data_IF_355878640244
#
_entry.id   IF_355878640244
#
_cell.length_a   1.000
_cell.length_b   1.000
_cell.length_c   1.000
_cell.angle_alpha   90.00
_cell.angle_beta   90.00
_cell.angle_gamma   90.00
#
_symmetry.space_group_name_H-M   'P 1'
#
loop_
_entity.id
_entity.type
_entity.pdbx_description
1 polymer ?
#
# COMPACT_ATOMS: atom_id res chain seq x y z
N UNK A 1 -4.92 2.37 8.56
CA UNK A 1 -3.53 2.97 8.57
C UNK A 1 -2.31 1.93 7.67
N UNK A 2 -2.64 0.68 7.29
CA UNK A 2 -1.95 -0.22 6.52
C UNK A 2 -1.35 0.41 5.23
N UNK A 3 -2.48 1.03 4.36
CA UNK A 3 -1.75 1.34 2.94
C UNK A 3 -1.39 2.86 3.35
N UNK A 4 -2.30 3.98 4.48
CA UNK A 4 -1.93 5.23 4.34
C UNK A 4 -0.46 5.75 5.20
N UNK A 5 -0.16 4.53 6.17
CA UNK A 5 1.14 4.66 6.39
C UNK A 5 2.05 3.71 6.82
N UNK A 6 1.97 2.52 6.53
CA UNK A 6 2.66 1.82 5.83
C UNK A 6 3.50 1.51 4.38
N UNK A 7 2.28 1.54 3.72
CA UNK A 7 2.57 1.04 2.07
C UNK A 7 3.46 2.46 1.37
N UNK A 8 2.60 3.53 1.49
CA UNK A 8 2.32 4.71 0.73
C UNK A 8 3.82 5.50 1.51
N UNK A 9 4.07 5.54 2.47
CA UNK A 9 5.29 6.02 2.13
C UNK A 9 6.85 5.67 1.67
N UNK A 10 6.78 4.27 1.83
CA UNK A 10 7.75 3.74 1.66
C UNK A 10 7.94 3.40 0.01
N UNK A 11 6.70 3.74 -0.44
CA UNK A 11 6.62 3.83 -2.04
C UNK A 11 6.44 5.26 -2.32
N UNK A 12 6.52 5.98 -1.93
CA UNK A 12 7.36 7.54 -2.18
C UNK A 12 8.38 7.86 -3.36
N UNK A 13 7.78 8.87 -4.57
CA UNK A 13 9.18 8.83 -4.85
C UNK A 13 10.13 9.35 -4.87
N UNK A 14 9.92 10.35 -3.01
CA UNK A 14 11.10 10.90 -2.49
C UNK A 14 12.15 9.58 -2.11
N UNK A 15 11.33 8.36 -1.60
CA UNK A 15 12.31 7.38 -1.29
C UNK A 15 12.82 6.31 -2.20
N UNK A 16 12.17 6.36 -3.29
CA UNK A 16 12.60 5.52 -4.60
C UNK A 16 13.71 6.26 -4.99
N UNK A 17 13.58 7.58 -5.14
CA UNK A 17 14.50 8.44 -5.85
C UNK A 17 15.82 8.66 -4.92
N UNK A 18 15.98 7.82 -3.45
CA UNK A 18 16.79 8.31 -2.48
C UNK A 18 17.19 6.79 -2.75
N UNK A 19 16.55 5.62 -3.31
CA UNK A 19 16.76 4.05 -3.32
C UNK A 19 18.21 4.23 -4.36
N UNK A 20 17.80 5.00 -5.48
CA UNK A 20 18.70 5.18 -6.74
C UNK A 20 19.86 5.79 -6.36
N UNK A 21 19.45 7.26 -5.93
CA UNK A 21 20.69 8.35 -5.59
C UNK A 21 21.68 7.97 -4.10
N UNK A 22 21.24 7.37 -3.68
CA UNK A 22 22.37 7.24 -2.45
C UNK A 22 22.64 6.28 -2.27
N UNK A 23 22.02 4.96 -2.92
CA UNK A 23 22.63 3.13 -2.75
C UNK A 23 22.59 2.83 -4.09
N UNK A 24 22.21 3.43 -5.37
CA UNK A 24 23.05 3.22 -6.81
C UNK A 24 21.93 2.52 -7.21
N UNK A 25 20.34 1.89 -6.69
CA UNK A 25 19.48 0.83 -7.06
C UNK A 25 18.96 1.34 -8.47
N UNK A 26 19.34 0.16 -9.18
CA UNK A 26 18.58 -0.36 -10.49
C UNK A 26 16.92 -0.03 -10.61
N UNK A 27 16.81 0.14 -12.00
CA UNK A 27 15.00 0.16 -12.04
C UNK A 27 14.89 -1.47 -11.73
N UNK A 28 15.34 -2.26 -11.82
CA UNK A 28 14.64 -3.77 -11.69
C UNK A 28 14.92 -3.74 -9.75
N UNK A 29 15.80 -3.24 -9.26
CA UNK A 29 15.85 -3.16 -7.56
C UNK A 29 14.57 -2.32 -7.16
N UNK A 30 14.10 -1.13 -7.67
CA UNK A 30 13.39 -0.13 -7.25
C UNK A 30 11.97 -1.03 -7.54
N UNK A 31 11.55 -1.48 -8.53
CA UNK A 31 10.46 -2.35 -8.96
C UNK A 31 10.14 -3.47 -7.82
N UNK A 32 11.06 -4.57 -7.35
CA UNK A 32 11.32 -5.39 -6.72
C UNK A 32 11.07 -4.63 -4.88
N UNK A 33 11.52 -3.57 -5.06
CA UNK A 33 11.38 -2.83 -3.78
C UNK A 33 9.78 -2.42 -3.90
N UNK A 34 9.33 -1.96 -4.36
CA UNK A 34 8.28 -1.35 -5.17
C UNK A 34 6.67 -2.55 -4.57
N UNK A 35 7.22 -3.72 -5.29
CA UNK A 35 6.34 -5.13 -4.59
C UNK A 35 5.86 -5.52 -4.08
N UNK A 36 7.82 -5.77 -3.32
CA UNK A 36 7.44 -6.28 -2.12
C UNK A 36 6.91 -5.52 -0.71
N UNK A 37 6.88 -4.36 -0.69
CA UNK A 37 6.37 -3.07 -0.01
C UNK A 37 4.55 -3.52 -0.44
N UNK A 38 4.55 -3.34 -1.62
CA UNK A 38 2.99 -3.54 -1.75
C UNK A 38 1.97 -5.00 -1.25
N UNK A 39 3.10 -6.18 -1.28
CA UNK A 39 2.95 -7.77 -0.64
C UNK A 39 2.33 -7.70 0.81
N UNK A 40 3.60 -7.20 1.35
CA UNK A 40 3.45 -6.54 2.62
C UNK A 40 2.65 -6.28 3.21
N UNK A 41 2.02 -5.10 2.33
CA UNK A 41 0.68 -4.06 3.07
C UNK A 41 -0.64 -4.97 2.54
N UNK A 42 -0.91 -5.67 1.20
CA UNK A 42 -2.37 -5.93 0.64
C UNK A 42 -2.43 -7.41 1.47
N UNK A 43 -1.64 -8.01 1.52
CA UNK A 43 -1.97 -9.80 2.33
C UNK A 43 -2.52 -9.80 3.80
N UNK A 44 -1.92 -8.93 4.78
CA UNK A 44 -2.29 -9.19 5.71
C UNK A 44 -3.76 -7.81 5.91
N UNK A 45 -4.18 -6.99 4.82
CA UNK A 45 -4.96 -6.20 4.05
C UNK A 45 -6.41 -7.26 4.31
N UNK A 46 -6.26 -7.75 2.49
CA UNK A 46 -7.01 -8.77 2.35
C UNK A 46 -7.39 -10.02 3.33
N UNK A 47 -6.45 -10.26 4.62
CA UNK A 47 -7.21 -11.17 5.60
C UNK A 47 -8.05 -10.40 6.60
N UNK A 48 -7.86 -9.34 6.96
CA UNK A 48 -8.43 -8.32 7.71
C UNK A 48 -9.98 -7.97 7.23
N UNK A 49 -10.04 -7.60 6.19
CA UNK A 49 -11.32 -7.52 5.48
C UNK A 49 -12.05 -8.58 5.10
N UNK A 50 -11.50 -9.70 4.69
CA UNK A 50 -12.28 -11.33 4.86
C UNK A 50 -12.50 -11.97 5.60
N UNK A 51 -12.32 -11.29 6.96
CA UNK A 51 -12.62 -12.05 8.78
C UNK A 51 -13.24 -10.96 9.32
N UNK A 52 -13.12 -9.47 9.26
CA UNK A 52 -13.82 -8.77 9.82
C UNK A 52 -14.99 -8.66 9.93
N UNK A 53 -16.20 -8.63 10.96
CA UNK A 53 -17.48 -8.20 10.48
C UNK A 53 -17.46 -7.07 10.50
N UNK A 54 -16.93 -5.81 10.73
CA UNK A 54 -16.93 -4.79 10.13
C UNK A 54 -17.02 -4.07 8.70
N UNK A 55 -16.59 -5.07 8.12
CA UNK A 55 -16.25 -5.10 6.58
C UNK A 55 -17.78 -5.85 5.81
N UNK A 56 -18.53 -4.76 4.76
CA UNK A 56 -19.81 -5.31 4.15
C UNK A 56 -19.28 -4.85 2.96
N UNK A 57 -20.03 -3.83 2.39
CA UNK A 57 -19.93 -2.99 0.71
C UNK A 57 -18.69 -3.02 0.77
N UNK A 58 -17.99 -2.03 1.40
CA UNK A 58 -16.81 -0.62 1.84
C UNK A 58 -15.56 -1.92 2.75
N UNK A 59 -14.59 -1.24 2.71
CA UNK A 59 -13.97 -1.80 3.95
C UNK A 59 -14.32 -1.64 4.96
N UNK A 60 -15.14 -0.92 5.77
CA UNK A 60 -15.81 -0.76 6.82
C UNK A 60 -17.45 -0.32 6.97
N UNK A 61 -18.43 -1.08 6.68
CA UNK A 61 -19.78 -1.07 6.60
C UNK A 61 -20.08 -0.84 5.08
N UNK A 62 -21.19 -0.41 4.50
CA UNK A 62 -22.20 0.04 3.31
C UNK A 62 -21.88 1.47 3.08
N UNK A 63 -20.88 2.33 3.48
CA UNK A 63 -20.48 3.74 2.50
C UNK A 63 -19.01 3.45 2.56
N UNK A 64 -18.46 4.35 1.48
CA UNK A 64 -16.94 4.81 0.94
C UNK A 64 -16.84 5.00 2.13
N UNK A 65 -15.25 4.95 2.85
CA UNK A 65 -14.59 5.40 4.07
C UNK A 65 -13.42 6.04 3.91
N UNK A 66 -12.40 6.21 4.93
CA UNK A 66 -11.41 7.21 4.43
C UNK A 66 -10.35 5.37 4.11
N UNK A 67 -10.49 4.20 4.47
CA UNK A 67 -9.89 3.34 4.35
C UNK A 67 -10.26 2.93 2.44
N UNK A 68 -10.70 3.22 2.43
CA UNK A 68 -11.42 2.78 0.38
C UNK A 68 -10.61 3.74 0.00
N UNK A 69 -10.76 5.14 0.11
CA UNK A 69 -10.39 6.40 -0.49
C UNK A 69 -9.15 6.20 -0.48
N UNK A 70 -8.23 5.61 1.15
CA UNK A 70 -6.37 5.34 0.94
C UNK A 70 -6.63 3.97 -0.09
N UNK A 71 -7.49 2.93 -0.29
CA UNK A 71 -7.36 1.60 -1.63
C UNK A 71 -7.39 2.06 -2.72
N UNK A 72 -8.21 3.01 -2.93
CA UNK A 72 -8.85 3.23 -4.25
C UNK A 72 -7.13 4.07 -4.43
N UNK A 73 -6.73 4.96 -4.20
CA UNK A 73 -5.29 5.76 -4.68
C UNK A 73 -4.22 5.01 -4.32
N UNK A 74 -3.61 3.74 -3.56
CA UNK A 74 -2.86 2.88 -3.59
C UNK A 74 -2.83 1.67 -4.58
N UNK A 75 -4.04 1.38 -5.04
CA UNK A 75 -4.09 0.60 -6.23
C UNK A 75 -3.51 1.10 -7.84
N UNK A 76 -4.02 2.85 -7.57
CA UNK A 76 -3.52 3.82 -8.58
C UNK A 76 -2.08 4.30 -8.79
N UNK A 77 -1.26 3.84 -7.68
CA UNK A 77 0.03 4.44 -7.44
C UNK A 77 1.05 3.11 -8.56
#
# INVERSE_FOLDING_TARGET
>A
QMIACDIHPVNNLRVLTSLRTLFGAGDEDVVNWFRHWVNEGFQPLEKILASSPATATFCHGDSPGLADICLAAQVTN
#
